data_IF_251001443311
#
_entry.id   IF_251001443311
#
_cell.length_a   1.000
_cell.length_b   1.000
_cell.length_c   1.000
_cell.angle_alpha   90.00
_cell.angle_beta   90.00
_cell.angle_gamma   90.00
#
_symmetry.space_group_name_H-M   'P 1'
#
loop_
_entity.id
_entity.type
_entity.pdbx_description
1 polymer ?
#
# COMPACT_ATOMS: atom_id res chain seq x y z
N UNK A 1 -16.46 -2.59 -14.96
CA UNK A 1 -15.39 -3.26 -14.95
C UNK A 1 -14.37 -2.31 -14.28
N UNK A 2 -14.41 -2.46 -13.00
CA UNK A 2 -13.52 -1.50 -12.05
C UNK A 2 -12.02 -2.15 -12.15
N UNK A 3 -11.22 -1.70 -11.97
CA UNK A 3 -9.75 -2.20 -12.46
C UNK A 3 -9.52 -2.33 -10.85
N UNK A 4 -8.38 -2.91 -10.61
CA UNK A 4 -7.85 -3.31 -9.30
C UNK A 4 -6.90 -2.11 -9.13
N UNK A 5 -6.99 -1.17 -8.19
CA UNK A 5 -6.06 -0.25 -7.62
C UNK A 5 -4.58 -1.10 -7.23
N UNK A 6 -3.69 0.07 -8.33
CA UNK A 6 -1.97 -0.66 -8.22
C UNK A 6 -1.32 0.17 -8.31
N UNK A 7 -0.01 -0.26 -7.66
CA UNK A 7 0.77 1.24 -7.57
C UNK A 7 1.32 1.43 -8.69
N UNK A 8 1.80 2.67 -8.93
CA UNK A 8 1.76 3.29 -9.70
C UNK A 8 3.36 2.66 -11.24
N UNK A 9 2.77 2.56 -12.00
CA UNK A 9 4.18 2.00 -12.80
C UNK A 9 4.41 0.84 -12.43
N UNK A 10 3.52 -0.16 -11.81
CA UNK A 10 3.34 -1.38 -11.41
C UNK A 10 2.12 -2.32 -11.74
N UNK A 11 2.01 -3.37 -11.46
CA UNK A 11 1.16 -4.22 -11.89
C UNK A 11 0.75 -4.52 -10.25
N UNK A 12 1.80 -4.36 -8.90
CA UNK A 12 1.19 -4.51 -7.81
C UNK A 12 0.39 -4.29 -7.37
N UNK A 13 -1.39 -5.17 -6.85
CA UNK A 13 -2.49 -4.44 -6.14
C UNK A 13 -1.81 -3.80 -4.64
N UNK A 14 -2.53 -2.68 -4.59
CA UNK A 14 -2.46 -1.85 -2.92
C UNK A 14 -3.16 -3.32 -2.56
N UNK A 15 -4.17 -4.05 -2.45
CA UNK A 15 -4.25 -5.06 -1.52
C UNK A 15 -2.96 -6.13 -1.11
N UNK A 16 -1.89 -6.21 -2.23
CA UNK A 16 -1.34 -7.04 -1.68
C UNK A 16 -0.17 -6.44 -0.27
N UNK A 17 -0.13 -5.31 -0.72
CA UNK A 17 0.71 -4.69 0.83
C UNK A 17 0.11 -4.97 1.99
N UNK A 18 -1.66 -4.71 2.07
CA UNK A 18 -2.42 -4.57 3.52
C UNK A 18 -2.92 -5.95 3.59
N UNK A 19 -2.52 -7.12 2.67
CA UNK A 19 -1.92 -8.28 3.06
C UNK A 19 -0.75 -9.01 3.85
N UNK A 20 -0.28 -8.49 3.39
CA UNK A 20 1.78 -8.87 4.05
C UNK A 20 1.35 -7.59 5.28
N UNK A 21 1.13 -6.71 5.65
CA UNK A 21 0.89 -6.31 7.14
C UNK A 21 -0.23 -7.25 7.42
N UNK A 22 -1.50 -7.62 7.26
CA UNK A 22 -2.29 -7.96 7.85
C UNK A 22 -1.37 -9.55 8.89
N UNK A 23 -0.41 -10.05 7.57
CA UNK A 23 -0.07 -11.30 7.94
C UNK A 23 1.31 -10.89 9.40
N UNK A 24 1.75 -9.57 9.56
CA UNK A 24 2.30 -9.25 10.63
C UNK A 24 3.83 -8.70 9.62
N UNK A 25 4.01 -9.02 8.25
CA UNK A 25 5.23 -8.59 7.76
C UNK A 25 5.26 -7.39 7.73
N UNK A 26 6.71 -6.55 7.74
CA UNK A 26 7.30 -5.29 7.18
C UNK A 26 7.05 -5.17 6.51
N UNK A 27 6.95 -3.68 6.05
CA UNK A 27 7.17 -3.14 4.80
C UNK A 27 8.41 -3.29 4.08
N UNK A 28 9.44 -3.53 4.31
CA UNK A 28 10.51 -4.05 3.99
C UNK A 28 10.42 -5.36 3.61
N UNK A 29 10.16 -6.36 4.00
CA UNK A 29 9.45 -7.68 3.67
C UNK A 29 8.68 -7.40 2.34
N UNK A 30 7.52 -6.87 2.25
CA UNK A 30 6.96 -6.41 1.16
C UNK A 30 7.91 -5.81 0.05
N UNK A 31 8.56 -4.93 0.36
CA UNK A 31 9.42 -4.11 -0.87
C UNK A 31 10.78 -4.92 -1.30
N UNK A 32 10.82 -6.32 -0.42
CA UNK A 32 11.63 -7.01 -1.10
C UNK A 32 10.72 -8.41 -1.78
N UNK A 33 9.75 -8.61 -1.73
CA UNK A 33 9.14 -9.24 -3.14
C UNK A 33 8.27 -8.45 -3.87
N UNK A 34 8.53 -6.82 -4.05
CA UNK A 34 7.82 -6.16 -4.91
C UNK A 34 9.00 -5.56 -5.35
N UNK A 35 10.17 -5.67 -5.36
CA UNK A 35 11.07 -4.06 -5.71
C UNK A 35 11.00 -3.13 -6.75
N UNK A 36 10.01 -3.59 -7.73
CA UNK A 36 9.44 -2.73 -8.44
C UNK A 36 8.23 -1.11 -7.99
N UNK A 37 8.38 -1.43 -6.99
CA UNK A 37 7.14 -0.90 -5.30
C UNK A 37 8.09 0.59 -5.04
N UNK A 38 8.16 1.51 -4.76
CA UNK A 38 9.21 2.27 -3.93
C UNK A 38 8.45 2.64 -2.34
N UNK A 39 9.55 2.90 -1.93
CA UNK A 39 9.63 2.99 -0.26
C UNK A 39 8.23 4.26 -0.27
N UNK A 40 8.68 5.43 -0.80
CA UNK A 40 7.85 6.29 -1.06
C UNK A 40 6.64 6.43 -1.36
N UNK A 41 6.27 5.51 -2.52
CA UNK A 41 5.00 4.71 -2.80
C UNK A 41 4.11 4.52 -1.42
N UNK A 42 4.81 3.65 -1.32
CA UNK A 42 4.21 2.97 0.15
C UNK A 42 3.35 4.30 1.56
N UNK A 43 4.88 4.53 1.53
CA UNK A 43 4.37 6.04 2.54
C UNK A 43 3.50 6.65 2.13
N UNK A 44 3.42 7.35 0.94
CA UNK A 44 2.38 8.32 0.41
C UNK A 44 0.91 7.61 0.70
N UNK A 45 0.56 6.41 0.36
CA UNK A 45 -0.71 5.33 0.36
C UNK A 45 -0.86 5.38 2.10
N UNK A 46 -0.06 5.08 2.92
CA UNK A 46 -0.54 5.22 4.02
C UNK A 46 -0.83 6.46 5.10
N UNK A 47 -0.16 7.58 4.42
CA UNK A 47 -0.46 8.73 4.86
C UNK A 47 -2.02 9.24 4.24
N UNK A 48 -2.47 8.87 3.18
CA UNK A 48 -3.57 9.08 1.93
C UNK A 48 -4.65 8.59 3.01
N UNK A 49 -4.12 7.28 3.22
CA UNK A 49 -5.23 6.32 4.22
C UNK A 49 -5.62 6.60 5.60
N UNK A 50 -4.46 7.29 6.56
CA UNK A 50 -4.49 8.04 7.90
C UNK A 50 -5.16 9.65 8.11
N UNK A 51 -5.00 10.07 6.85
CA UNK A 51 -6.28 11.39 6.50
C UNK A 51 -7.09 11.09 6.76
N UNK A 52 -7.79 10.23 5.88
CA UNK A 52 -9.13 9.84 4.90
C UNK A 52 -9.53 9.24 6.68
N UNK A 53 -9.02 8.30 7.46
CA UNK A 53 -9.89 7.64 8.37
C UNK A 53 -9.84 8.69 9.72
N UNK A 54 -8.57 9.70 10.30
CA UNK A 54 -8.64 10.58 10.97
C UNK A 54 -9.91 11.42 10.68
N UNK A 55 -9.82 11.93 9.10
CA UNK A 55 -11.16 12.90 9.19
C UNK A 55 -12.44 12.82 8.74
N UNK A 56 -12.38 11.00 8.92
CA UNK A 56 -13.90 10.58 8.69
C UNK A 56 -14.36 10.57 10.41
N UNK A 57 -13.23 10.07 11.19
CA UNK A 57 -13.87 9.99 12.50
C UNK A 57 -14.03 11.86 13.57
N UNK A 58 -13.56 12.21 13.30
CA UNK A 58 -14.04 13.36 13.78
C UNK A 58 -14.85 14.04 13.43
#
# INVERSE_FOLDING_TARGET
>A
MGGTPVFVGTRVPIQTLLDYLKAGETIDDFLDGFPTVSRGQVIALLEEVEKQLIATAA
#
